data_IF_054397086705
#
_entry.id   IF_054397086705
#
_cell.length_a   1.000
_cell.length_b   1.000
_cell.length_c   1.000
_cell.angle_alpha   90.00
_cell.angle_beta   90.00
_cell.angle_gamma   90.00
#
_symmetry.space_group_name_H-M   'P 1'
#
loop_
_entity.id
_entity.type
_entity.pdbx_description
1 polymer ?
#
# COMPACT_ATOMS: atom_id res chain seq x y z
N UNK A 1 -11.02 38.24 -26.44
CA UNK A 1 -11.52 36.94 -26.16
C UNK A 1 -11.70 35.49 -26.23
N UNK A 2 -10.98 35.19 -24.90
CA UNK A 2 -10.31 33.96 -25.04
C UNK A 2 -12.12 32.74 -25.12
N UNK A 3 -11.74 31.75 -25.90
CA UNK A 3 -13.01 31.18 -26.11
C UNK A 3 -12.39 29.97 -24.74
N UNK A 4 -13.27 30.04 -23.92
CA UNK A 4 -12.64 28.62 -22.82
C UNK A 4 -13.36 27.37 -23.59
N UNK A 5 -12.61 26.42 -24.04
CA UNK A 5 -12.70 25.14 -24.73
C UNK A 5 -12.84 24.82 -22.77
N UNK A 6 -14.94 24.32 -23.02
CA UNK A 6 -15.25 23.12 -22.07
C UNK A 6 -14.74 21.31 -22.99
N UNK A 7 -13.95 20.81 -22.10
CA UNK A 7 -13.84 19.41 -22.55
C UNK A 7 -15.16 18.74 -22.40
N UNK A 8 -16.01 18.32 -23.39
CA UNK A 8 -16.93 17.88 -23.26
C UNK A 8 -16.82 16.15 -22.85
N UNK A 9 -17.06 15.93 -21.92
CA UNK A 9 -17.20 14.85 -21.21
C UNK A 9 -18.47 13.89 -21.21
N UNK A 10 -18.47 12.75 -22.07
CA UNK A 10 -19.84 12.43 -22.53
C UNK A 10 -19.89 11.29 -21.40
N UNK A 11 -19.08 11.13 -20.40
CA UNK A 11 -19.35 9.80 -19.59
C UNK A 11 -20.63 10.22 -18.95
N UNK A 12 -21.59 9.28 -18.55
CA UNK A 12 -22.54 9.86 -17.54
C UNK A 12 -21.95 9.80 -16.03
N UNK A 13 -22.59 10.54 -14.94
CA UNK A 13 -22.19 10.07 -13.89
C UNK A 13 -21.79 8.63 -12.91
N UNK A 14 -22.69 7.75 -13.56
CA UNK A 14 -22.40 6.47 -12.67
C UNK A 14 -21.24 5.98 -12.91
N UNK A 15 -20.76 6.24 -14.27
CA UNK A 15 -19.65 5.66 -15.16
C UNK A 15 -18.13 6.09 -14.62
N UNK A 16 -18.24 7.63 -14.76
CA UNK A 16 -17.25 8.57 -13.74
C UNK A 16 -17.15 7.73 -11.87
N UNK A 17 -17.95 8.05 -11.59
CA UNK A 17 -18.36 6.89 -10.10
C UNK A 17 -17.51 5.54 -10.51
N UNK A 18 -17.81 4.76 -10.99
CA UNK A 18 -17.45 3.47 -11.02
C UNK A 18 -15.72 3.79 -11.89
N UNK A 19 -15.30 4.52 -12.73
CA UNK A 19 -13.88 4.31 -12.85
C UNK A 19 -13.01 5.25 -12.13
N UNK A 20 -13.69 6.20 -11.14
CA UNK A 20 -13.08 6.70 -10.09
C UNK A 20 -13.13 5.56 -8.92
N UNK A 21 -13.88 5.03 -8.56
CA UNK A 21 -13.52 3.41 -7.61
C UNK A 21 -12.23 2.90 -8.78
N UNK A 22 -12.52 2.27 -9.56
CA UNK A 22 -11.12 1.73 -10.36
C UNK A 22 -10.01 2.05 -10.03
N UNK A 23 -10.32 3.85 -10.39
CA UNK A 23 -8.19 4.40 -9.57
C UNK A 23 -7.92 3.94 -8.63
N UNK A 24 -9.23 4.62 -7.53
CA UNK A 24 -8.74 4.15 -6.39
C UNK A 24 -8.25 2.96 -5.57
N UNK A 25 -8.67 1.36 -6.70
CA UNK A 25 -7.98 0.41 -6.49
C UNK A 25 -6.49 0.40 -6.44
N UNK A 26 -6.05 0.99 -7.49
CA UNK A 26 -4.91 0.65 -7.85
C UNK A 26 -3.42 0.96 -6.56
N UNK A 27 -3.58 1.57 -5.55
CA UNK A 27 -2.35 1.39 -5.12
C UNK A 27 -2.88 0.13 -3.86
N UNK A 28 -4.13 -0.05 -3.67
CA UNK A 28 -4.26 -0.93 -2.66
C UNK A 28 -4.06 -2.47 -3.31
N UNK A 29 -4.04 -2.27 -4.99
CA UNK A 29 -3.48 -3.71 -5.45
C UNK A 29 -2.40 -4.10 -5.30
N UNK A 30 -1.38 -2.77 -5.75
CA UNK A 30 0.37 -2.66 -5.51
C UNK A 30 1.15 -3.15 -4.27
N UNK A 31 0.30 -2.51 -3.32
CA UNK A 31 0.60 -3.13 -1.88
C UNK A 31 0.28 -4.14 -1.72
N UNK A 32 -0.97 -5.06 -1.82
CA UNK A 32 -1.04 -6.38 -1.45
C UNK A 32 0.03 -7.11 -2.05
N UNK A 33 0.32 -7.13 -3.47
CA UNK A 33 1.25 -8.01 -4.24
C UNK A 33 3.01 -7.84 -3.70
N UNK A 34 3.12 -6.61 -3.00
CA UNK A 34 4.48 -6.06 -2.45
C UNK A 34 4.13 -6.90 -0.95
N UNK A 35 3.28 -7.17 -0.20
CA UNK A 35 3.04 -8.16 0.92
C UNK A 35 2.83 -9.52 0.82
N UNK A 36 3.18 -9.96 -0.47
CA UNK A 36 2.90 -11.12 -0.90
C UNK A 36 4.28 -11.88 -1.26
N UNK A 37 5.53 -11.18 -1.27
CA UNK A 37 6.79 -11.38 -1.83
C UNK A 37 7.49 -13.08 -1.54
N UNK A 38 8.20 -13.48 -2.22
CA UNK A 38 9.09 -14.70 -1.98
C UNK A 38 8.75 -15.19 -0.96
N UNK A 39 9.61 -14.13 0.20
CA UNK A 39 9.81 -14.57 1.33
C UNK A 39 8.39 -14.82 2.31
N UNK A 40 7.33 -14.23 2.01
CA UNK A 40 5.86 -14.10 2.77
C UNK A 40 5.46 -15.84 2.52
N UNK A 41 5.38 -15.97 0.85
CA UNK A 41 4.79 -17.19 0.54
C UNK A 41 5.81 -18.74 0.60
N UNK A 42 6.55 -18.78 1.08
CA UNK A 42 7.68 -19.62 1.45
C UNK A 42 7.40 -19.74 2.62
N UNK A 43 7.38 -18.82 3.93
CA UNK A 43 6.98 -18.74 5.30
C UNK A 43 5.36 -19.56 5.69
N UNK A 44 4.75 -19.28 4.29
CA UNK A 44 3.45 -19.86 4.55
C UNK A 44 3.29 -21.15 4.27
N UNK A 45 3.83 -21.21 3.10
CA UNK A 45 3.67 -22.66 2.41
C UNK A 45 4.62 -23.42 3.65
N UNK A 46 5.62 -23.70 4.63
CA UNK A 46 6.26 -23.94 5.19
C UNK A 46 5.55 -24.43 6.26
N UNK A 47 5.03 -23.17 6.77
CA UNK A 47 4.10 -23.35 8.32
C UNK A 47 3.10 -24.39 7.74
N UNK A 48 1.99 -24.16 6.37
CA UNK A 48 1.05 -24.70 5.91
C UNK A 48 1.84 -26.52 5.95
N UNK A 49 2.82 -26.68 5.48
CA UNK A 49 3.45 -27.97 5.36
C UNK A 49 3.30 -28.72 6.61
N UNK A 50 4.29 -28.11 7.83
CA UNK A 50 4.44 -28.45 9.31
C UNK A 50 3.06 -28.27 10.20
N UNK A 51 2.20 -27.03 10.09
CA UNK A 51 1.11 -27.16 10.81
C UNK A 51 0.13 -27.44 10.62
N UNK A 52 0.14 -27.45 9.20
CA UNK A 52 -1.81 -27.94 8.56
C UNK A 52 -2.45 -26.55 8.75
N UNK A 53 -4.17 -27.11 8.92
CA UNK A 53 -4.59 -25.72 9.58
C UNK A 53 -4.62 -24.97 10.90
N UNK A 54 -3.95 -26.02 11.82
CA UNK A 54 -3.72 -25.18 13.23
C UNK A 54 -3.51 -23.98 13.47
N UNK A 55 -2.54 -23.00 12.47
CA UNK A 55 -2.53 -21.81 11.99
C UNK A 55 -3.03 -20.98 11.56
N UNK A 56 -4.28 -21.40 11.35
CA UNK A 56 -5.13 -20.30 10.74
C UNK A 56 -6.28 -19.37 11.67
N UNK A 57 -5.80 -19.67 12.73
CA UNK A 57 -6.84 -18.94 13.56
C UNK A 57 -5.75 -17.56 13.62
N UNK A 58 -4.60 -17.30 13.70
CA UNK A 58 -3.63 -16.39 13.31
C UNK A 58 -3.89 -15.60 12.03
N UNK A 59 -4.11 -15.77 11.61
CA UNK A 59 -5.44 -14.71 10.59
C UNK A 59 -6.12 -13.93 10.36
N UNK A 60 -6.60 -14.10 11.63
CA UNK A 60 -7.80 -12.93 11.93
C UNK A 60 -6.61 -11.47 12.64
N UNK A 61 -6.18 -12.01 13.53
CA UNK A 61 -5.16 -10.77 14.71
C UNK A 61 -4.17 -10.18 13.58
N UNK A 62 -3.12 -10.99 12.07
CA UNK A 62 -2.63 -10.91 11.83
C UNK A 62 -3.36 -9.84 10.40
N UNK A 63 -4.76 -9.67 10.02
CA UNK A 63 -5.64 -9.10 8.85
C UNK A 63 -6.02 -7.78 9.69
N UNK A 64 -6.33 -7.50 11.35
CA UNK A 64 -6.24 -6.79 11.91
C UNK A 64 -5.28 -5.19 12.17
N UNK A 65 -3.92 -6.36 12.34
CA UNK A 65 -2.91 -5.31 12.29
C UNK A 65 -3.00 -4.86 11.03
N UNK A 66 -2.48 -5.78 10.36
CA UNK A 66 -2.04 -5.11 8.62
C UNK A 66 -2.99 -4.01 8.23
N UNK A 67 -4.57 -4.29 8.52
CA UNK A 67 -5.57 -3.23 7.73
C UNK A 67 -5.41 -1.66 8.88
N UNK A 68 -4.62 -1.57 10.01
CA UNK A 68 -4.34 -0.41 10.75
C UNK A 68 -3.02 -0.28 10.37
N UNK A 69 -1.96 -0.49 9.68
CA UNK A 69 -0.94 -0.15 9.27
C UNK A 69 -0.55 0.56 7.93
N UNK A 70 -1.82 -0.57 7.02
CA UNK A 70 -1.91 -0.24 5.88
C UNK A 70 -3.08 1.35 6.08
N UNK A 71 -3.88 1.47 6.58
CA UNK A 71 -4.81 2.71 6.66
C UNK A 71 -3.71 3.88 7.15
N UNK A 72 -2.58 3.34 7.91
CA UNK A 72 -2.28 4.45 8.90
C UNK A 72 -0.94 5.23 7.74
N UNK A 73 -0.22 4.31 7.05
CA UNK A 73 0.57 4.85 5.54
C UNK A 73 -0.19 5.18 4.98
N UNK A 74 -1.59 4.83 4.48
CA UNK A 74 -2.35 5.84 3.36
C UNK A 74 -2.82 7.03 3.58
N UNK A 75 -3.37 7.11 4.52
CA UNK A 75 -3.40 8.58 5.62
C UNK A 75 -2.31 9.37 5.62
N UNK A 76 -1.07 8.68 5.98
CA UNK A 76 0.23 9.74 5.96
C UNK A 76 0.36 9.94 4.60
N UNK A 77 0.44 9.18 3.78
CA UNK A 77 0.69 9.66 2.45
C UNK A 77 -0.34 10.59 1.46
N UNK A 78 -1.88 10.22 1.84
CA UNK A 78 -2.63 10.88 1.40
C UNK A 78 -2.79 12.86 2.02
N UNK A 79 -2.27 12.81 3.45
CA UNK A 79 -2.17 13.97 4.10
C UNK A 79 -0.86 14.85 3.60
N UNK A 80 0.16 14.20 3.50
CA UNK A 80 1.00 14.51 3.37
C UNK A 80 2.03 15.11 1.83
N UNK A 81 1.20 14.09 1.00
CA UNK A 81 1.90 13.63 -0.28
C UNK A 81 3.13 13.36 -0.66
N UNK A 82 3.49 12.58 0.28
CA UNK A 82 5.08 12.21 0.23
C UNK A 82 5.08 10.47 1.03
N UNK A 83 5.79 10.17 0.14
CA UNK A 83 6.37 8.66 1.26
C UNK A 83 6.73 8.85 2.35
N UNK A 84 6.78 7.33 3.01
CA UNK A 84 7.23 7.13 4.07
C UNK A 84 9.11 7.52 4.37
N UNK A 85 9.86 7.73 3.31
CA UNK A 85 11.09 7.46 2.79
C UNK A 85 11.40 9.06 3.24
N UNK A 86 10.84 9.65 2.73
CA UNK A 86 10.77 11.18 2.52
C UNK A 86 10.78 12.25 4.24
N UNK A 87 9.68 11.84 5.02
CA UNK A 87 9.04 12.27 6.06
C UNK A 87 10.32 11.48 6.74
N UNK A 88 10.84 10.44 6.99
CA UNK A 88 11.98 10.09 7.35
C UNK A 88 13.21 10.68 7.16
N UNK A 89 13.52 11.24 6.15
CA UNK A 89 14.33 12.00 5.91
C UNK A 89 14.80 13.78 6.09
N UNK A 90 13.29 14.13 6.15
CA UNK A 90 12.89 15.40 6.76
C UNK A 90 13.13 15.54 8.22
N UNK A 91 12.35 14.32 8.85
CA UNK A 91 12.77 14.42 10.23
C UNK A 91 14.11 13.88 11.08
N UNK A 92 14.59 13.19 10.42
CA UNK A 92 15.78 12.68 10.94
C UNK A 92 17.04 13.10 10.32
N UNK A 93 16.77 13.12 8.89
CA UNK A 93 18.12 13.82 7.47
C UNK A 93 18.61 12.77 6.74
N UNK A 94 19.90 12.92 5.95
CA UNK A 94 19.87 11.81 5.39
C UNK A 94 20.40 10.91 5.72
N UNK A 95 21.49 10.77 6.55
CA UNK A 95 22.54 9.61 7.40
C UNK A 95 21.73 8.58 7.52
N UNK A 96 20.09 9.14 8.31
CA UNK A 96 19.70 7.93 8.98
C UNK A 96 18.98 7.18 8.01
N UNK A 97 18.21 7.93 6.98
CA UNK A 97 17.44 7.67 6.17
C UNK A 97 17.93 6.36 5.19
N UNK A 98 19.48 6.91 4.70
CA UNK A 98 19.89 6.31 4.15
C UNK A 98 20.23 4.58 4.77
N UNK A 99 20.91 4.83 5.92
CA UNK A 99 21.10 3.50 6.96
C UNK A 99 19.87 2.94 6.83
N UNK A 100 18.34 3.25 7.03
CA UNK A 100 17.02 2.86 7.36
C UNK A 100 16.87 2.02 5.77
N UNK A 101 17.17 2.60 5.01
CA UNK A 101 16.53 2.04 3.21
C UNK A 101 18.01 0.79 3.03
N UNK A 102 18.86 1.28 3.34
CA UNK A 102 20.38 0.08 3.47
C UNK A 102 19.53 -1.00 4.07
N UNK A 103 18.89 -0.91 4.80
CA UNK A 103 18.67 -1.95 5.91
C UNK A 103 17.28 -2.86 5.76
N UNK A 104 16.98 -1.98 4.87
CA UNK A 104 15.19 -2.69 4.32
C UNK A 104 15.10 -3.28 3.00
N UNK A 105 16.94 -3.12 1.98
CA UNK A 105 17.16 -3.90 0.83
C UNK A 105 18.00 -5.08 1.79
N UNK A 106 18.25 -5.52 2.28
CA UNK A 106 19.16 -6.73 2.42
C UNK A 106 18.08 -7.55 3.58
N UNK A 107 17.23 -7.10 4.56
CA UNK A 107 16.16 -7.62 4.91
C UNK A 107 14.69 -8.12 3.18
#
# INVERSE_FOLDING_TARGET
MALKFKPRTWLTPRVKGFALFLALLGPGIITSNVDNDAGGIATYSICGARFGYTMLWAFVPITIFLVVVQEMGLRMGVVTGKGLSDLIRERFGVRVTFYLMLAMLVV
#
